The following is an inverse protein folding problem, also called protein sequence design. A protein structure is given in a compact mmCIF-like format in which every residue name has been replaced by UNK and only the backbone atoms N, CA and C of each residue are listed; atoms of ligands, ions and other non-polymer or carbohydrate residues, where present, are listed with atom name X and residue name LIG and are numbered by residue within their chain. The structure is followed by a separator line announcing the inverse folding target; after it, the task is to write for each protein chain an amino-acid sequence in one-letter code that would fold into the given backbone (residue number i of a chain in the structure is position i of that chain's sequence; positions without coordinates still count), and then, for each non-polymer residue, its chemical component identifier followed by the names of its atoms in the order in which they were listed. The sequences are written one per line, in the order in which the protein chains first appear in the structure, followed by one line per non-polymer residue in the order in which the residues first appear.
data_IF_308639532462
#
_entry.id   IF_308639532462
#
_cell.length_a   1.000
_cell.length_b   1.000
_cell.length_c   1.000
_cell.angle_alpha   90.00
_cell.angle_beta   90.00
_cell.angle_gamma   90.00
#
_symmetry.space_group_name_H-M   'P 1'
#
loop_
_entity.id
_entity.type
_entity.pdbx_description
1 polymer ?
#
# COMPACT_ATOMS: atom_id res chain seq x y z
N UNK A 1 22.34 -18.97 -11.91
CA UNK A 1 21.01 -18.82 -11.37
C UNK A 1 19.93 -18.24 -11.56
N UNK A 2 20.26 -17.22 -12.69
CA UNK A 2 19.27 -16.39 -12.97
C UNK A 2 17.98 -16.76 -13.82
N UNK A 3 17.30 -17.67 -13.71
CA UNK A 3 16.66 -17.99 -14.75
C UNK A 3 15.17 -19.20 -13.94
N UNK A 4 15.22 -18.23 -12.52
CA UNK A 4 14.48 -19.54 -11.74
C UNK A 4 12.73 -19.13 -12.39
N UNK A 5 12.00 -19.72 -12.71
CA UNK A 5 10.52 -19.36 -13.19
C UNK A 5 9.78 -18.12 -12.18
N UNK A 6 10.38 -18.76 -10.98
CA UNK A 6 9.81 -17.94 -9.80
C UNK A 6 10.42 -16.39 -9.68
N UNK A 7 11.55 -16.13 -10.28
CA UNK A 7 12.44 -14.99 -10.56
C UNK A 7 11.56 -14.13 -11.32
N UNK A 8 10.95 -14.32 -12.59
CA UNK A 8 10.38 -13.57 -13.32
C UNK A 8 8.45 -13.58 -12.86
N UNK A 9 7.84 -14.54 -12.04
CA UNK A 9 6.72 -14.19 -11.31
C UNK A 9 6.89 -12.86 -10.64
N UNK A 10 7.73 -13.16 -9.89
CA UNK A 10 7.83 -12.19 -8.66
C UNK A 10 8.26 -10.89 -9.45
N UNK A 11 8.72 -10.46 -10.84
CA UNK A 11 9.15 -9.27 -11.18
C UNK A 11 7.62 -8.74 -11.61
N UNK A 12 6.75 -10.07 -12.21
CA UNK A 12 5.70 -9.32 -12.76
C UNK A 12 4.85 -8.70 -11.46
N UNK A 13 4.59 -9.91 -10.46
CA UNK A 13 4.09 -8.90 -9.59
C UNK A 13 4.37 -7.66 -8.44
N UNK A 14 5.78 -7.09 -8.77
CA UNK A 14 6.29 -6.25 -8.37
C UNK A 14 6.41 -5.19 -9.37
N UNK A 15 6.22 -5.42 -10.65
CA UNK A 15 5.59 -4.08 -11.70
C UNK A 15 4.10 -3.74 -11.43
N UNK A 16 3.11 -5.37 -11.26
CA UNK A 16 1.91 -4.72 -10.93
C UNK A 16 1.25 -4.19 -9.90
N UNK A 17 2.14 -4.24 -8.55
CA UNK A 17 1.53 -3.74 -7.23
C UNK A 17 2.13 -2.30 -7.48
N UNK A 18 3.57 -2.23 -7.95
CA UNK A 18 4.14 -0.48 -8.52
C UNK A 18 2.63 -0.07 -9.03
N UNK A 19 2.49 -0.54 -10.43
CA UNK A 19 1.81 0.20 -11.27
C UNK A 19 0.03 0.90 -10.16
N UNK A 20 -0.20 -0.14 -9.26
CA UNK A 20 -1.70 0.10 -8.23
C UNK A 20 -1.52 0.93 -7.61
N UNK A 21 -0.47 0.88 -6.72
CA UNK A 21 0.38 1.89 -5.26
C UNK A 21 0.53 2.95 -6.44
N UNK A 22 1.32 3.38 -7.44
CA UNK A 22 1.53 4.51 -7.83
C UNK A 22 -0.24 5.31 -9.06
N UNK A 23 -1.10 4.14 -9.24
CA UNK A 23 -1.91 4.99 -9.65
C UNK A 23 -3.03 5.33 -8.51
N UNK A 24 -3.12 4.70 -7.46
CA UNK A 24 -3.56 5.26 -6.62
C UNK A 24 -3.63 6.29 -6.05
N UNK A 25 -2.32 6.57 -5.79
CA UNK A 25 -1.44 8.15 -5.04
C UNK A 25 -1.57 9.02 -5.97
N UNK A 26 -1.66 8.97 -7.08
CA UNK A 26 -1.85 10.02 -8.50
C UNK A 26 -3.41 9.99 -8.76
N UNK A 27 -4.05 9.09 -8.15
CA UNK A 27 -5.68 9.53 -8.18
C UNK A 27 -6.41 9.31 -9.71
N UNK A 28 -5.10 8.96 -10.70
CA UNK A 28 -6.12 8.88 -11.84
C UNK A 28 -6.65 7.44 -12.19
N UNK A 29 -8.13 7.83 -11.98
CA UNK A 29 -9.00 6.73 -12.18
C UNK A 29 -8.68 5.53 -13.14
N UNK A 30 -8.33 5.89 -14.29
CA UNK A 30 -8.40 5.10 -15.63
C UNK A 30 -7.13 4.06 -15.27
N UNK A 31 -6.53 4.60 -14.85
CA UNK A 31 -5.32 3.65 -14.33
C UNK A 31 -5.09 2.79 -13.30
N UNK A 32 -5.99 3.59 -12.32
CA UNK A 32 -6.19 2.29 -11.48
C UNK A 32 -7.07 1.53 -11.62
N UNK A 33 -8.09 1.57 -12.22
CA UNK A 33 -8.60 0.68 -12.93
C UNK A 33 -7.59 -0.82 -13.59
N UNK A 34 -7.08 -0.17 -14.60
CA UNK A 34 -6.32 -0.87 -15.73
C UNK A 34 -4.84 -1.47 -14.68
N UNK A 35 -4.73 -0.74 -13.72
CA UNK A 35 -3.80 -1.62 -12.51
C UNK A 35 -4.09 -2.77 -11.86
N UNK A 36 -5.11 -2.28 -11.19
CA UNK A 36 -6.43 -3.20 -10.37
C UNK A 36 -6.60 -4.46 -11.61
N UNK A 37 -7.10 -4.48 -12.47
CA UNK A 37 -7.21 -5.88 -13.53
C UNK A 37 -5.74 -6.44 -13.79
N UNK A 38 -4.83 -5.85 -13.68
CA UNK A 38 -3.21 -6.44 -13.76
C UNK A 38 -3.25 -7.19 -12.69
N UNK A 39 -2.74 -6.26 -11.42
CA UNK A 39 -2.79 -7.09 -10.31
C UNK A 39 -3.15 -8.11 -9.36
N UNK A 40 -5.20 -8.04 -9.85
CA UNK A 40 -5.64 -9.04 -9.50
C UNK A 40 -5.56 -10.71 -9.43
N UNK A 41 -5.01 -10.44 -10.89
CA UNK A 41 -4.87 -11.62 -11.57
C UNK A 41 -3.55 -12.63 -10.41
N UNK A 42 -2.66 -11.72 -10.25
CA UNK A 42 -1.43 -12.00 -9.49
C UNK A 42 -1.29 -11.95 -8.07
N UNK A 43 -2.72 -11.69 -7.64
CA UNK A 43 -2.53 -11.28 -5.57
C UNK A 43 -3.11 -12.96 -5.57
N UNK A 44 -2.51 -13.14 -3.97
CA UNK A 44 -2.40 -14.29 -3.31
C UNK A 44 -4.17 -14.28 -2.95
N UNK A 45 -4.32 -15.74 -2.79
CA UNK A 45 -5.97 -16.04 -2.50
C UNK A 45 -6.11 -15.80 -1.56
N UNK A 46 -5.44 -15.57 -0.54
CA UNK A 46 -5.88 -14.95 0.98
C UNK A 46 -6.67 -12.90 1.17
N UNK A 47 -6.21 -12.41 -0.39
CA UNK A 47 -6.65 -10.93 -0.76
C UNK A 47 -8.08 -11.33 -1.56
N UNK A 48 -8.91 -12.88 -2.00
CA UNK A 48 -9.59 -12.52 -2.24
C UNK A 48 -11.14 -11.83 -2.29
N UNK A 49 -11.15 -11.92 -0.57
CA UNK A 49 -12.13 -10.79 -0.60
C UNK A 49 -12.16 -9.58 -0.50
N UNK A 50 -11.07 -8.75 -0.76
CA UNK A 50 -10.69 -7.53 -0.75
C UNK A 50 -11.16 -7.36 -2.62
N UNK A 51 -10.26 -8.02 -3.35
CA UNK A 51 -9.95 -8.19 -4.71
C UNK A 51 -11.97 -8.21 -5.11
N UNK A 52 -12.76 -9.21 -4.28
CA UNK A 52 -14.36 -9.36 -4.61
C UNK A 52 -15.02 -7.62 -4.36
N UNK A 53 -14.73 -7.00 -3.55
CA UNK A 53 -15.12 -5.76 -3.01
C UNK A 53 -14.76 -4.95 -3.88
N UNK A 54 -13.60 -4.54 -4.53
CA UNK A 54 -12.88 -3.71 -5.55
C UNK A 54 -13.24 -4.22 -7.34
N UNK A 55 -13.56 -5.18 -7.40
CA UNK A 55 -14.31 -5.46 -8.24
C UNK A 55 -15.76 -4.83 -8.29
N UNK A 56 -16.15 -5.23 -7.08
CA UNK A 56 -17.93 -4.99 -7.03
C UNK A 56 -17.82 -2.93 -7.25
N UNK A 57 -16.43 -2.31 -7.24
CA UNK A 57 -16.56 -0.43 -7.18
C UNK A 57 -15.98 -1.05 -9.08
N UNK A 58 -15.32 -1.44 -9.41
CA UNK A 58 -15.81 -1.65 -10.63
C UNK A 58 -16.72 -1.50 -11.60
N UNK A 59 -17.68 -2.34 -11.44
CA UNK A 59 -18.50 -3.37 -12.11
C UNK A 59 -19.50 -1.91 -11.49
N UNK A 60 -19.35 -1.29 -10.56
CA UNK A 60 -20.50 -0.14 -10.47
C UNK A 60 -19.67 1.42 -10.92
N UNK A 61 -18.82 1.63 -11.54
CA UNK A 61 -17.80 2.44 -12.50
C UNK A 61 -17.43 3.67 -10.87
N UNK A 62 -17.42 2.67 -9.55
CA UNK A 62 -17.15 3.78 -8.17
C UNK A 62 -15.52 3.43 -8.23
N UNK A 63 -14.92 3.73 -9.25
CA UNK A 63 -13.29 3.57 -8.55
C UNK A 63 -12.90 5.03 -8.91
N UNK A 64 -12.22 5.21 -7.30
CA UNK A 64 -11.59 6.26 -6.62
C UNK A 64 -13.24 6.75 -5.58
N UNK A 65 -13.99 6.06 -5.53
CA UNK A 65 -15.07 6.34 -4.36
C UNK A 65 -14.41 6.18 -3.02
N UNK A 66 -14.84 6.93 -2.20
CA UNK A 66 -14.26 6.71 -0.67
C UNK A 66 -13.76 5.11 -0.56
N UNK A 67 -14.96 4.42 -0.57
CA UNK A 67 -14.76 2.96 -0.55
C UNK A 67 -13.56 2.15 -1.24
N UNK A 68 -13.16 2.89 -2.28
CA UNK A 68 -12.29 2.43 -2.99
C UNK A 68 -11.11 2.60 -2.77
N UNK A 69 -11.03 4.25 -2.34
CA UNK A 69 -9.75 4.69 -1.78
C UNK A 69 -8.88 3.44 -0.46
N UNK A 70 -10.69 3.25 0.41
CA UNK A 70 -10.08 2.44 1.84
C UNK A 70 -9.89 1.18 1.13
N UNK A 71 -10.08 0.64 -0.05
CA UNK A 71 -9.93 -1.14 -0.25
C UNK A 71 -8.84 -1.19 -0.21
N UNK A 72 -8.51 0.15 -1.65
CA UNK A 72 -7.01 0.41 -1.64
C UNK A 72 -5.83 0.53 -0.99
N UNK A 73 -6.41 1.15 0.01
CA UNK A 73 -5.16 1.52 1.11
C UNK A 73 -5.19 -0.10 2.42
N UNK A 74 -6.09 -0.39 2.28
CA UNK A 74 -6.43 -1.55 3.01
C UNK A 74 -5.26 -3.09 2.25
N UNK A 75 -5.51 -3.20 0.96
CA UNK A 75 -4.69 -3.99 0.20
C UNK A 75 -3.37 -4.08 0.44
N UNK A 76 -2.77 -1.93 0.31
CA UNK A 76 -1.60 -2.32 0.42
C UNK A 76 -0.65 -2.32 1.63
N UNK A 77 -1.83 -1.84 3.05
CA UNK A 77 -1.62 -1.97 4.35
C UNK A 77 -1.65 -3.56 4.67
N UNK A 78 -2.26 -4.28 4.06
CA UNK A 78 -1.21 -5.84 3.75
C UNK A 78 -0.57 -6.27 3.62
N UNK A 79 0.41 -5.88 2.62
CA UNK A 79 0.95 -6.14 1.29
C UNK A 79 2.38 -5.26 2.10
N UNK A 80 3.11 -5.18 2.89
CA UNK A 80 3.86 -4.10 3.47
C UNK A 80 5.37 -4.06 2.40
N UNK A 81 5.60 -4.95 1.32
CA UNK A 81 6.69 -4.99 0.45
C UNK A 81 6.25 -3.91 -0.74
N UNK A 82 4.96 -3.51 -0.60
CA UNK A 82 3.99 -2.39 -1.50
C UNK A 82 4.26 -0.85 -1.65
N UNK A 83 4.99 -0.71 -2.65
CA UNK A 83 5.56 0.28 -3.27
C UNK A 83 5.37 1.26 -4.06
N UNK A 84 5.56 2.56 -5.00
CA UNK A 84 4.94 3.09 -5.86
C UNK A 84 5.90 3.17 -7.12
N UNK A 85 7.03 2.04 -6.72
CA UNK A 85 8.29 2.19 -7.93
C UNK A 85 8.50 0.60 -7.98
N UNK A 86 9.27 0.31 -9.01
CA UNK A 86 9.70 -1.43 -9.36
C UNK A 86 11.44 -1.89 -8.96
N UNK A 87 11.50 -2.52 -8.37
CA UNK A 87 12.57 -3.00 -7.98
C UNK A 87 13.64 -3.34 -8.72
N UNK A 88 14.79 -2.45 -9.48
CA UNK A 88 15.16 -3.24 -10.20
C UNK A 88 16.53 -4.00 -9.81
N UNK A 89 16.68 -5.32 -10.40
CA UNK A 89 18.03 -5.42 -9.73
C UNK A 89 17.38 -6.81 -9.10
N UNK A 90 17.53 -7.39 -8.05
CA UNK A 90 17.36 -8.61 -6.65
C UNK A 90 15.87 -7.71 -6.62
N UNK A 91 14.93 -8.71 -6.87
CA UNK A 91 13.41 -8.37 -6.06
C UNK A 91 13.40 -8.22 -4.09
N UNK A 92 12.43 -8.13 -3.52
CA UNK A 92 12.27 -8.14 -2.40
C UNK A 92 12.03 -9.83 -2.06
N UNK A 93 13.07 -10.23 -0.88
CA UNK A 93 13.18 -11.90 -0.47
C UNK A 93 12.29 -12.15 0.28
N UNK A 94 11.21 -11.26 0.98
CA UNK A 94 10.27 -11.88 2.17
C UNK A 94 9.33 -11.53 1.35
N UNK A 95 8.41 -12.15 1.79
CA UNK A 95 6.65 -12.10 0.75
C UNK A 95 6.28 -10.77 0.89
N UNK A 96 5.63 -10.32 0.19
CA UNK A 96 5.35 -8.57 0.00
C UNK A 96 3.94 -8.68 0.95
N UNK A 97 3.42 -10.08 1.91
CA UNK A 97 2.47 -9.72 2.68
C UNK A 97 3.07 -10.09 4.36
N UNK A 98 4.78 -10.08 3.86
CA UNK A 98 5.43 -9.62 5.31
C UNK A 98 6.25 -8.95 5.46
N UNK A 99 6.32 -8.48 6.92
CA UNK A 99 7.21 -7.47 7.39
C UNK A 99 8.40 -7.77 7.11
N UNK A 100 9.51 -6.99 6.69
CA UNK A 100 10.67 -7.40 6.55
C UNK A 100 11.68 -6.80 7.94
N UNK A 101 12.49 -7.40 8.48
CA UNK A 101 13.18 -7.12 9.40
C UNK A 101 14.27 -5.93 8.99
N UNK A 102 14.84 -5.48 7.77
CA UNK A 102 15.20 -4.72 7.72
C UNK A 102 14.74 -3.43 7.10
N UNK A 103 13.79 -3.24 7.70
CA UNK A 103 12.66 -1.86 7.03
C UNK A 103 12.44 -1.56 5.89
N UNK A 104 12.67 -2.62 5.20
CA UNK A 104 11.78 -2.27 3.54
C UNK A 104 10.08 -2.53 3.81
N UNK A 105 9.51 -1.69 4.74
CA UNK A 105 8.18 -1.89 5.03
C UNK A 105 7.57 -0.64 4.38
N UNK A 106 6.56 -0.70 3.38
CA UNK A 106 6.04 0.54 2.66
C UNK A 106 6.98 1.25 2.23
N UNK A 107 6.61 2.61 1.16
CA UNK A 107 7.53 3.55 1.27
C UNK A 107 7.73 4.30 2.48
N UNK A 108 8.89 5.05 2.55
CA UNK A 108 9.48 6.36 2.79
C UNK A 108 9.16 7.51 2.67
N UNK A 109 9.85 7.77 1.71
CA UNK A 109 9.58 8.55 0.61
C UNK A 109 9.33 8.32 -0.54
N UNK A 110 8.92 8.88 -1.66
CA UNK A 110 9.16 8.24 -3.13
C UNK A 110 10.57 8.81 -3.68
N UNK A 111 11.96 8.36 -2.81
CA UNK A 111 13.22 8.86 -3.66
C UNK A 111 13.67 7.76 -4.40
N UNK A 112 13.85 8.34 -5.93
CA UNK A 112 14.61 7.57 -7.11
C UNK A 112 16.16 7.74 -6.64
N UNK A 113 16.93 7.80 -5.60
CA UNK A 113 18.57 7.96 -5.52
C UNK A 113 18.83 7.36 -6.55
N UNK A 114 19.48 7.41 -7.18
CA UNK A 114 20.23 6.14 -8.07
C UNK A 114 21.55 6.01 -7.88
N UNK A 115 21.95 6.85 -6.40
CA UNK A 115 23.80 6.43 -6.10
C UNK A 115 23.65 5.18 -5.00
N UNK A 116 22.64 4.61 -4.63
CA UNK A 116 22.86 3.88 -2.92
C UNK A 116 23.46 2.66 -3.76
N UNK A 117 24.54 2.51 -4.20
CA UNK A 117 25.48 1.62 -4.60
C UNK A 117 25.12 0.24 -3.59
N UNK A 118 24.71 -0.05 -2.60
CA UNK A 118 24.30 -0.77 -1.83
C UNK A 118 23.08 -1.27 -1.79
N UNK A 119 21.53 -0.48 -2.75
CA UNK A 119 20.20 -0.95 -3.20
C UNK A 119 19.84 -1.17 -4.02
N UNK A 120 19.41 -2.47 -4.33
CA UNK A 120 18.21 -2.49 -5.56
C UNK A 120 17.93 -0.98 -6.38
N UNK A 121 18.21 -0.84 -7.33
CA UNK A 121 17.67 0.32 -8.26
C UNK A 121 16.25 0.49 -8.02
N UNK A 122 15.71 1.49 -7.71
CA UNK A 122 13.92 1.87 -7.67
C UNK A 122 13.71 2.78 -9.14
N UNK A 123 12.83 1.78 -9.75
CA UNK A 123 12.68 2.25 -11.39
C UNK A 123 11.13 3.29 -11.24
N UNK A 124 10.30 3.97 -11.55
CA UNK A 124 9.37 4.40 -11.97
C UNK A 124 8.25 3.89 -12.93
N UNK A 125 7.06 3.32 -12.48
CA UNK A 125 6.73 2.35 -13.70
C UNK A 125 6.08 3.37 -14.66
N UNK A 126 6.17 4.81 -15.32
CA UNK A 126 5.77 5.33 -16.16
C UNK A 126 7.30 5.23 -16.66
N UNK A 127 8.46 5.45 -15.95
CA UNK A 127 9.56 5.05 -16.64
C UNK A 127 9.89 4.22 -17.81
N UNK A 128 9.25 3.33 -17.29
CA UNK A 128 9.41 1.38 -17.98
C UNK A 128 8.08 1.56 -19.04
N UNK A 129 7.20 2.14 -19.32
CA UNK A 129 6.27 2.82 -20.01
C UNK A 129 6.60 3.80 -21.35
N UNK A 130 7.51 4.89 -20.45
CA UNK A 130 7.09 6.43 -21.40
C UNK A 130 8.74 6.68 -20.66
N UNK A 131 9.45 7.17 -21.09
CA UNK A 131 10.81 7.92 -20.80
C UNK A 131 10.69 9.48 -19.87
N UNK A 132 9.48 10.10 -20.33
CA UNK A 132 9.07 11.08 -19.71
C UNK A 132 8.37 11.58 -18.38
N UNK A 133 9.00 10.46 -17.66
CA UNK A 133 8.02 10.76 -16.08
C UNK A 133 7.93 11.34 -15.36
N UNK A 134 9.25 12.66 -15.47
CA UNK A 134 9.71 13.59 -14.33
C UNK A 134 8.45 14.23 -13.50
N UNK A 135 7.33 15.16 -13.67
CA UNK A 135 6.47 15.70 -13.27
C UNK A 135 5.64 14.88 -12.10
N UNK A 136 5.42 13.71 -12.68
CA UNK A 136 4.74 12.48 -11.96
C UNK A 136 5.81 12.15 -10.39
N UNK A 137 6.96 12.01 -10.78
CA UNK A 137 7.83 11.62 -9.48
C UNK A 137 7.68 12.48 -8.77
N UNK A 138 7.64 14.00 -9.15
CA UNK A 138 7.50 15.23 -8.07
C UNK A 138 6.38 15.06 -6.91
N UNK A 139 5.15 14.84 -8.07
CA UNK A 139 3.92 14.24 -7.25
C UNK A 139 3.92 13.48 -6.27
N UNK A 140 4.51 12.27 -6.36
CA UNK A 140 4.97 11.24 -5.23
C UNK A 140 5.89 11.32 -4.44
N UNK A 141 6.78 12.09 -4.41
CA UNK A 141 8.11 12.74 -3.69
C UNK A 141 7.10 13.79 -2.54
N UNK A 142 6.12 14.70 -2.80
CA UNK A 142 5.47 15.15 -2.47
C UNK A 142 4.21 14.90 -1.37
N UNK A 143 3.93 13.29 -1.46
CA UNK A 143 2.94 12.85 -0.48
C UNK A 143 3.66 12.15 0.52
N UNK A 144 4.50 12.32 0.51
CA UNK A 144 5.33 11.46 2.12
C UNK A 144 5.32 10.01 2.33
N UNK A 145 5.39 9.85 3.43
CA UNK A 145 5.56 8.14 3.65
C UNK A 145 4.27 7.55 3.87
N UNK A 146 4.47 6.16 3.14
CA UNK A 146 2.66 5.24 3.90
C UNK A 146 2.16 5.39 5.01
N UNK A 147 2.95 5.35 6.16
CA UNK A 147 2.07 4.84 7.07
C UNK A 147 1.08 6.63 7.35
N UNK A 148 1.77 7.57 7.17
CA UNK A 148 0.87 8.77 6.72
C UNK A 148 -0.62 8.48 6.17
N UNK A 149 -0.06 8.35 4.87
CA UNK A 149 -1.10 8.57 3.51
C UNK A 149 -2.10 7.27 3.78
N UNK A 150 -1.29 5.76 4.11
CA UNK A 150 -2.58 5.08 3.92
C UNK A 150 -3.33 4.96 5.60
N UNK A 151 -2.43 5.55 6.40
CA UNK A 151 -3.36 5.60 7.89
C UNK A 151 -4.35 6.73 8.00
N UNK A 152 -4.05 7.77 7.10
CA UNK A 152 -5.10 8.71 7.27
C UNK A 152 -6.61 8.20 6.40
N UNK A 153 -6.37 8.03 5.10
CA UNK A 153 -7.25 7.46 4.62
C UNK A 153 -8.24 6.15 5.64
N UNK A 154 -7.45 5.51 6.30
CA UNK A 154 -8.25 4.39 6.89
C UNK A 154 -8.91 5.02 7.81
N UNK A 155 -8.50 6.35 8.66
CA UNK A 155 -8.74 6.85 9.81
C UNK A 155 -10.46 7.94 9.45
N UNK A 156 -9.97 8.55 7.97
CA UNK A 156 -11.06 9.10 7.10
C UNK A 156 -12.42 8.14 6.64
N UNK A 157 -12.20 7.30 6.00
CA UNK A 157 -12.60 6.18 6.10
C UNK A 157 -13.70 6.00 7.23
N UNK A 158 -12.61 5.25 8.19
CA UNK A 158 -13.58 4.62 9.16
C UNK A 158 -14.73 5.53 10.10
N UNK A 159 -14.08 6.96 9.92
CA UNK A 159 -14.89 8.40 10.72
C UNK A 159 -16.39 8.41 9.89
N UNK A 160 -16.45 8.17 9.12
CA UNK A 160 -17.95 8.42 7.75
C UNK A 160 -18.61 6.94 8.28
N UNK A 161 -17.76 5.30 7.75
CA UNK A 161 -18.58 4.44 7.88
C UNK A 161 -17.76 3.74 9.29
N UNK A 162 -18.74 3.46 9.79
CA UNK A 162 -18.65 2.39 11.11
C UNK A 162 -19.31 0.96 11.06
N UNK A 163 -19.81 0.51 10.36
CA UNK A 163 -20.29 -1.06 9.83
C UNK A 163 -19.49 -1.87 9.18
N UNK A 164 -18.66 -1.40 8.34
CA UNK A 164 -17.56 -2.15 7.33
C UNK A 164 -16.81 -3.06 8.32
N UNK A 165 -16.76 -4.05 7.79
CA UNK A 165 -16.10 -5.44 8.60
C UNK A 165 -14.59 -5.50 8.30
N UNK A 166 -14.19 -5.06 7.35
CA UNK A 166 -12.70 -4.71 7.06
C UNK A 166 -12.04 -3.32 7.63
N UNK A 167 -12.80 -2.46 8.71
CA UNK A 167 -12.08 -1.40 9.38
C UNK A 167 -11.25 -1.89 10.46
N UNK A 168 -11.41 -3.04 11.36
CA UNK A 168 -10.86 -3.48 12.56
C UNK A 168 -9.32 -3.95 12.24
N UNK A 169 -9.35 -4.78 11.22
CA UNK A 169 -7.72 -4.79 10.57
C UNK A 169 -7.50 -3.94 9.70
N UNK A 170 -8.14 -2.92 9.67
CA UNK A 170 -7.48 -1.73 8.19
C UNK A 170 -6.60 -1.09 9.60
N UNK A 171 -7.55 -0.20 10.58
CA UNK A 171 -7.11 0.56 11.86
C UNK A 171 -5.51 -0.57 12.21
N UNK A 172 -5.67 -1.52 12.89
CA UNK A 172 -4.77 -2.11 13.41
C UNK A 172 -3.39 -2.38 12.51
N UNK A 173 -3.75 -2.36 10.74
CA UNK A 173 -2.92 -2.43 10.18
C UNK A 173 -1.80 -1.08 9.79
N UNK A 174 -2.78 -0.02 10.49
CA UNK A 174 -2.48 1.24 10.10
C UNK A 174 -1.74 2.12 11.07
N UNK A 175 -2.06 1.37 12.57
CA UNK A 175 -1.42 1.65 13.35
C UNK A 175 0.15 0.68 13.68
N UNK A 176 0.11 -0.47 12.92
CA UNK A 176 1.38 -1.49 12.89
C UNK A 176 2.05 -0.63 11.96
N UNK A 177 1.75 -0.23 10.52
CA UNK A 177 2.68 0.94 9.69
C UNK A 177 3.43 1.78 10.55
N UNK A 178 2.66 2.45 11.03
CA UNK A 178 3.43 3.73 11.97
C UNK A 178 4.34 3.02 12.63
N UNK A 179 4.51 2.16 13.61
CA UNK A 179 5.66 1.14 14.03
C UNK A 179 6.60 0.78 12.76
N UNK A 180 6.38 -0.06 12.15
CA UNK A 180 7.63 -1.24 11.27
C UNK A 180 7.84 -0.33 10.17
N UNK A 181 7.37 0.77 9.33
CA UNK A 181 7.08 1.53 8.33
C UNK A 181 7.84 2.81 8.74
N UNK A 182 8.22 3.63 7.89
CA UNK A 182 9.02 5.26 8.21
C UNK A 182 8.22 5.84 8.47
N UNK A 183 8.46 6.78 9.47
CA UNK A 183 7.66 7.95 10.70
C UNK A 183 8.31 9.12 10.15
N UNK A 184 7.57 10.40 10.51
CA UNK A 184 7.53 11.67 10.97
C UNK A 184 6.98 12.55 11.84
N UNK A 185 6.98 13.88 11.62
CA UNK A 185 6.00 14.63 12.97
C UNK A 185 4.46 14.28 12.55
N UNK A 186 4.21 13.83 11.73
CA UNK A 186 2.86 13.66 11.46
C UNK A 186 2.43 12.11 12.37
N UNK A 187 3.39 11.04 12.02
CA UNK A 187 3.32 9.52 11.92
C UNK A 187 2.57 9.31 13.42
N UNK A 188 2.71 10.24 14.79
CA UNK A 188 2.41 9.82 16.00
C UNK A 188 0.78 10.56 15.77
N UNK A 189 0.23 11.55 15.65
CA UNK A 189 -1.26 11.61 14.80
C UNK A 189 -1.93 10.80 14.46
N UNK A 190 -1.76 9.95 13.30
CA UNK A 190 -2.37 8.78 12.40
C UNK A 190 -2.60 7.87 13.45
N UNK A 191 -1.06 7.11 13.89
CA UNK A 191 -1.20 6.36 15.13
C UNK A 191 -2.10 6.22 16.42
N UNK A 192 -2.10 7.38 16.73
CA UNK A 192 -3.05 7.79 17.56
C UNK A 192 -4.48 7.91 17.30
N UNK A 193 -5.02 8.61 15.88
CA UNK A 193 -6.21 8.54 15.55
C UNK A 193 -6.87 7.22 15.29
N UNK A 194 -5.87 5.92 14.41
CA UNK A 194 -6.30 4.72 14.10
C UNK A 194 -6.44 3.96 15.50
N UNK A 195 -5.60 4.28 16.63
CA UNK A 195 -5.71 3.37 17.92
C UNK A 195 -6.62 3.75 18.73
N UNK A 196 -7.15 4.99 18.63
CA UNK A 196 -8.45 5.49 18.98
C UNK A 196 -9.69 4.82 18.76
N UNK A 197 -10.19 4.99 17.29
CA UNK A 197 -10.82 5.09 16.49
C UNK A 197 -11.20 3.16 16.92
N UNK A 198 -10.11 2.31 16.53
CA UNK A 198 -10.40 1.35 17.04
C UNK A 198 -10.81 0.67 18.21
N UNK A 199 -10.28 1.04 18.98
CA UNK A 199 -10.13 0.72 20.61
C UNK A 199 -11.71 1.24 21.30
N UNK A 200 -12.38 2.05 20.28
CA UNK A 200 -13.93 2.86 21.11
C UNK A 200 -14.98 2.14 20.21
N UNK A 201 -14.51 1.95 18.80
CA UNK A 201 -15.63 0.98 18.31
C UNK A 201 -15.39 -0.35 17.91
N UNK A 202 -14.35 -1.28 18.06
CA UNK A 202 -14.24 -2.01 17.42
C UNK A 202 -13.79 -3.03 19.08
N UNK A 203 -14.83 -2.51 20.18
CA UNK A 203 -14.14 -3.27 21.97
C UNK A 203 -14.28 -4.74 21.93
N UNK A 204 -13.62 -6.00 22.13
CA UNK A 204 -13.52 -6.94 21.89
C UNK A 204 -12.96 -7.62 20.83
N UNK A 205 -13.26 -6.80 19.56
CA UNK A 205 -12.60 -7.09 18.05
C UNK A 205 -10.98 -7.95 18.78
N UNK A 206 -10.95 -9.45 17.68
CA UNK A 206 -9.39 -9.82 17.62
C UNK A 206 -8.48 -8.51 17.71
N UNK A 207 -8.52 -8.09 16.64
CA UNK A 207 -7.92 -6.38 16.45
C UNK A 207 -7.69 -5.83 17.16
N UNK A 208 -8.65 -5.33 18.16
CA UNK A 208 -8.27 -4.26 19.34
C UNK A 208 -7.29 -5.51 20.32
N UNK A 209 -7.13 -6.37 20.31
CA UNK A 209 -6.47 -7.03 21.34
C UNK A 209 -5.32 -7.16 21.06
N UNK A 210 -4.63 -7.43 19.94
CA UNK A 210 -3.83 -7.05 19.30
C UNK A 210 -2.98 -5.82 18.86
N UNK A 211 -3.65 -4.84 18.96
CA UNK A 211 -2.98 -3.46 18.67
C UNK A 211 -2.68 -3.13 19.73
N UNK A 212 -1.59 -2.87 20.64
CA UNK A 212 -0.83 -2.50 21.43
C UNK A 212 -0.52 -0.52 21.51
N UNK A 213 -0.60 0.16 22.37
CA UNK A 213 -0.64 1.38 22.22
C UNK A 213 0.85 1.46 21.54
N UNK A 214 1.16 2.28 20.48
CA UNK A 214 2.14 2.92 19.63
C UNK A 214 2.59 4.22 19.38
N UNK A 215 2.31 5.13 19.94
CA UNK A 215 2.29 6.49 19.62
C UNK A 215 2.98 7.32 20.74
#
# INVERSE_FOLDING_TARGET
MAASPQVKARQKFDFAQAYFVRAYLLKDKQEMEKAFNLLKTLLPKENAAIVSQMQAQVDKQAVGSDQWNFLAAYLILRNPGAKPVVTAGLPRREAFSRIDDYSDNWWSDVSLDEKDDDKPFEVPVKALLEPAAKPEIEKLKALGCAPNKLGSVVVDYASKYSSDKLLPEALHLAVKATRFGAKDDKTTKVSQAAFKLLHSRFKGNVWTQKTPYYY
#
